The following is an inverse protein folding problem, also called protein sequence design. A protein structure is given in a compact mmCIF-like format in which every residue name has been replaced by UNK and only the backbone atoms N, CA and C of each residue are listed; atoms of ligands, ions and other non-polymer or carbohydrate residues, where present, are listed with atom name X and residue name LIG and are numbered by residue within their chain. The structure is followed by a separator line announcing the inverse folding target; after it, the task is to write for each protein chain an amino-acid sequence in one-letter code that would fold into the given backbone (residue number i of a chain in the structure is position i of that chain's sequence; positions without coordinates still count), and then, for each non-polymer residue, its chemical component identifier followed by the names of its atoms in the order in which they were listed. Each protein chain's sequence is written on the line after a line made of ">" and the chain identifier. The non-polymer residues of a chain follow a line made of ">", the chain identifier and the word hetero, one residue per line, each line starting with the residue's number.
data_IF_980136336402
#
_entry.id   IF_980136336402
#
_cell.length_a   1.000
_cell.length_b   1.000
_cell.length_c   1.000
_cell.angle_alpha   90.00
_cell.angle_beta   90.00
_cell.angle_gamma   90.00
#
_symmetry.space_group_name_H-M   'P 1'
#
loop_
_entity.id
_entity.type
_entity.pdbx_description
1 polymer ?
#
# COMPACT_ATOMS: atom_id res chain seq x y z
N UNK A 1 -24.01 -12.57 3.54
CA UNK A 1 -22.32 -13.22 3.96
C UNK A 1 -21.62 -12.56 3.27
N UNK A 2 -20.69 -11.94 3.85
CA UNK A 2 -19.84 -10.85 3.42
C UNK A 2 -18.25 -11.30 3.15
N UNK A 3 -18.07 -11.72 1.98
CA UNK A 3 -16.64 -11.68 1.63
C UNK A 3 -16.06 -11.22 1.93
N UNK A 4 -14.39 -11.74 2.76
CA UNK A 4 -13.05 -11.06 3.09
C UNK A 4 -12.47 -10.72 1.65
N UNK A 5 -12.00 -9.55 1.65
CA UNK A 5 -11.02 -9.72 0.46
C UNK A 5 -9.46 -8.95 0.96
N UNK A 6 -8.32 -9.30 0.59
CA UNK A 6 -6.93 -8.80 1.22
C UNK A 6 -6.76 -8.24 0.10
N UNK A 7 -5.68 -7.00 0.28
CA UNK A 7 -5.21 -6.86 -0.47
C UNK A 7 -3.79 -6.37 -0.78
N UNK A 8 -2.54 -6.49 -1.31
CA UNK A 8 -1.02 -6.30 -1.08
C UNK A 8 -0.95 -4.55 -1.12
N UNK A 9 -0.31 -4.67 0.22
CA UNK A 9 -0.06 -3.42 0.53
C UNK A 9 1.09 -2.70 0.30
N UNK A 10 2.22 -3.87 -0.63
CA UNK A 10 3.59 -3.33 -1.26
C UNK A 10 3.77 -4.42 -2.23
N UNK A 11 4.57 -4.11 -2.93
CA UNK A 11 5.21 -5.41 -4.32
C UNK A 11 5.39 -6.40 -3.19
N UNK A 12 4.51 -7.96 -2.93
CA UNK A 12 5.04 -8.90 -2.39
C UNK A 12 5.63 -10.19 -3.20
N UNK A 13 6.78 -10.64 -2.54
CA UNK A 13 7.41 -11.87 -2.94
C UNK A 13 6.77 -13.04 -1.83
N UNK A 14 5.84 -14.04 -2.19
CA UNK A 14 5.41 -14.76 -0.83
C UNK A 14 5.97 -15.69 -1.57
N UNK A 15 6.26 -16.62 -0.40
CA UNK A 15 6.58 -18.22 -0.25
C UNK A 15 5.34 -18.85 -0.24
N UNK A 16 4.28 -19.18 -1.33
CA UNK A 16 3.03 -19.95 -1.10
C UNK A 16 3.24 -21.35 -1.57
N UNK A 17 1.89 -22.17 -0.95
CA UNK A 17 1.23 -23.16 -0.99
C UNK A 17 1.72 -23.68 -2.86
N UNK A 18 2.84 -24.28 -2.85
CA UNK A 18 3.29 -24.78 -4.40
C UNK A 18 4.41 -24.15 -5.13
N UNK A 19 4.70 -22.97 -4.65
CA UNK A 19 6.01 -22.05 -5.09
C UNK A 19 5.85 -20.64 -4.89
N UNK A 20 6.47 -20.06 -5.01
CA UNK A 20 6.94 -17.87 -5.15
C UNK A 20 5.80 -17.60 -5.84
N UNK A 21 5.68 -16.90 -5.43
CA UNK A 21 4.34 -15.79 -6.37
C UNK A 21 4.54 -14.32 -5.60
N UNK A 22 4.74 -13.78 -7.10
CA UNK A 22 4.83 -12.24 -7.11
C UNK A 22 3.72 -11.79 -7.04
N UNK A 23 3.21 -10.61 -6.26
CA UNK A 23 1.72 -9.81 -6.40
C UNK A 23 2.56 -8.55 -6.36
N UNK A 24 2.05 -7.90 -7.32
CA UNK A 24 1.89 -6.46 -7.26
C UNK A 24 1.53 -5.37 -6.61
N UNK A 25 1.63 -4.37 -5.89
CA UNK A 25 0.67 -4.10 -5.32
C UNK A 25 -0.52 -3.40 -5.36
N UNK A 26 -1.46 -3.38 -5.04
CA UNK A 26 -2.96 -3.77 -4.96
C UNK A 26 -3.74 -4.76 -5.55
N UNK A 27 -3.17 -5.65 -5.69
CA UNK A 27 -3.12 -7.20 -6.10
C UNK A 27 -4.55 -7.63 -4.74
N UNK A 28 -5.12 -8.05 -5.42
CA UNK A 28 -6.75 -8.26 -4.59
C UNK A 28 -7.20 -9.91 -4.20
N UNK A 29 -6.41 -10.35 -3.17
CA UNK A 29 -7.02 -12.05 -2.79
C UNK A 29 -8.23 -12.23 -1.99
N UNK A 30 -8.93 -13.08 -2.40
CA UNK A 30 -10.29 -13.58 -1.65
C UNK A 30 -9.83 -14.15 -0.78
N UNK A 31 -11.02 -14.18 0.16
CA UNK A 31 -10.40 -15.23 1.76
C UNK A 31 -11.51 -16.47 1.75
N UNK A 32 -11.02 -17.80 1.78
CA UNK A 32 -11.71 -18.99 1.98
C UNK A 32 -11.41 -19.63 2.71
N UNK A 33 -12.03 -19.74 4.14
CA UNK A 33 -11.55 -20.63 5.16
C UNK A 33 -10.45 -19.68 5.92
N UNK A 34 -9.87 -19.94 5.46
CA UNK A 34 -7.99 -19.40 6.28
C UNK A 34 -7.03 -19.24 5.55
N UNK A 35 -7.17 -19.03 4.28
CA UNK A 35 -6.54 -19.40 3.18
C UNK A 35 -6.85 -17.69 1.90
N UNK A 36 -5.89 -16.99 2.31
CA UNK A 36 -5.91 -15.99 0.69
C UNK A 36 -5.10 -16.77 -0.65
N UNK A 37 -6.14 -16.80 -1.15
CA UNK A 37 -6.19 -17.07 -2.60
C UNK A 37 -6.47 -15.99 -4.01
N UNK A 38 -5.42 -16.25 -4.54
CA UNK A 38 -5.02 -15.22 -6.16
C UNK A 38 -5.41 -16.52 -7.07
N UNK A 39 -6.20 -15.88 -7.99
CA UNK A 39 -6.67 -16.81 -9.31
C UNK A 39 -6.34 -18.26 -8.60
N UNK A 40 -7.37 -18.69 -7.69
CA UNK A 40 -7.94 -19.75 -7.52
C UNK A 40 -6.40 -20.77 -6.82
N UNK A 41 -5.41 -19.50 -6.79
CA UNK A 41 -4.31 -20.45 -5.94
C UNK A 41 -3.86 -19.70 -4.52
N UNK A 42 -3.87 -20.72 -3.36
CA UNK A 42 -3.63 -20.68 -2.01
C UNK A 42 -2.33 -19.50 -1.90
N UNK A 43 -1.89 -18.55 -1.39
CA UNK A 43 -0.92 -17.74 -1.30
C UNK A 43 -0.57 -18.06 0.46
N UNK A 44 -1.07 -17.65 1.21
CA UNK A 44 -0.60 -17.96 2.42
C UNK A 44 -2.26 -18.14 3.12
N UNK A 45 -1.63 -18.47 5.07
CA UNK A 45 -2.77 -18.22 5.59
C UNK A 45 -3.44 -17.17 6.23
N UNK A 46 -4.09 -16.22 6.69
CA UNK A 46 -4.63 -15.28 6.80
C UNK A 46 -4.06 -14.68 8.30
N UNK A 47 -3.70 -15.73 9.05
CA UNK A 47 -3.08 -15.35 10.39
C UNK A 47 -1.40 -15.43 10.64
N UNK A 48 -0.84 -16.10 9.15
CA UNK A 48 0.47 -15.86 8.44
C UNK A 48 1.75 -14.75 8.80
N UNK A 49 2.33 -14.30 9.00
CA UNK A 49 3.33 -13.45 8.81
C UNK A 49 3.34 -12.83 7.40
N UNK A 50 3.18 -13.57 6.57
CA UNK A 50 3.07 -13.05 4.80
C UNK A 50 2.27 -12.01 5.25
N UNK A 51 0.81 -13.04 5.82
CA UNK A 51 -0.21 -12.11 5.49
C UNK A 51 -0.19 -10.33 6.36
N UNK A 52 0.78 -11.13 7.33
CA UNK A 52 0.62 -9.44 7.93
C UNK A 52 1.48 -8.90 7.51
N UNK A 53 2.44 -9.20 6.87
CA UNK A 53 3.45 -8.38 6.19
C UNK A 53 2.95 -7.37 4.65
N UNK A 54 2.40 -8.47 4.11
CA UNK A 54 2.12 -7.58 3.08
C UNK A 54 0.65 -7.59 2.21
N UNK A 55 -0.17 -8.33 3.21
CA UNK A 55 -1.37 -7.83 2.94
C UNK A 55 -1.97 -7.13 4.12
N UNK A 56 -3.48 -6.23 3.78
CA UNK A 56 -4.13 -5.14 4.21
C UNK A 56 -5.48 -5.89 4.06
N UNK A 57 -6.69 -5.85 4.94
CA UNK A 57 -7.89 -6.35 4.84
C UNK A 57 -8.78 -5.06 3.92
N UNK A 58 -9.37 -5.40 2.91
CA UNK A 58 -10.27 -4.79 2.11
C UNK A 58 -11.57 -4.54 2.41
N UNK A 59 -11.28 -3.51 3.38
CA UNK A 59 -12.80 -3.08 3.97
C UNK A 59 -14.01 -2.01 3.25
N UNK A 60 -13.30 -1.41 2.86
CA UNK A 60 -14.12 -0.37 1.63
C UNK A 60 -14.15 -0.36 0.17
N UNK A 61 -13.93 -1.41 -0.27
CA UNK A 61 -13.75 -2.12 -1.94
C UNK A 61 -12.64 -1.37 -2.45
N UNK A 62 -11.68 -0.64 -1.49
CA UNK A 62 -10.89 0.49 -2.30
C UNK A 62 -9.46 -0.12 -2.35
N UNK A 63 -9.18 -0.86 -1.81
CA UNK A 63 -7.73 -1.47 -2.28
C UNK A 63 -6.94 -1.17 -3.41
N UNK A 64 -7.51 -2.20 -4.26
CA UNK A 64 -6.64 -2.09 -5.46
C UNK A 64 -6.21 -0.21 -5.70
N UNK A 65 -7.12 0.58 -5.96
CA UNK A 65 -6.92 1.93 -5.91
C UNK A 65 -6.00 3.09 -4.72
N UNK A 66 -6.29 2.12 -3.61
CA UNK A 66 -5.47 2.80 -2.85
C UNK A 66 -3.84 2.32 -3.06
N UNK A 67 -3.65 1.35 -2.92
CA UNK A 67 -2.44 0.39 -3.43
C UNK A 67 -1.56 1.41 -5.06
N UNK A 68 -2.55 1.71 -5.99
CA UNK A 68 -2.07 2.56 -7.31
C UNK A 68 -2.02 3.61 -6.86
N UNK A 69 -2.41 4.60 -5.64
CA UNK A 69 -2.43 5.84 -5.15
C UNK A 69 -0.89 5.84 -4.37
N UNK A 70 -0.66 4.65 -3.39
CA UNK A 70 0.59 4.20 -2.96
C UNK A 70 1.77 4.63 -3.32
N UNK A 71 1.86 3.62 -4.82
CA UNK A 71 3.05 3.58 -5.53
C UNK A 71 3.16 4.22 -6.49
N UNK A 72 1.84 5.18 -6.72
CA UNK A 72 2.54 6.70 -7.61
C UNK A 72 2.79 7.86 -6.98
N UNK A 73 2.09 7.81 -5.53
CA UNK A 73 3.15 9.11 -4.53
C UNK A 73 4.67 8.34 -4.50
N UNK A 74 4.60 7.22 -3.92
CA UNK A 74 6.43 6.78 -3.56
C UNK A 74 7.28 7.02 -5.29
N UNK A 75 7.12 6.72 -6.21
CA UNK A 75 7.52 7.21 -7.88
C UNK A 75 7.88 8.58 -7.83
N UNK A 76 6.53 9.44 -7.37
CA UNK A 76 6.63 10.61 -7.38
C UNK A 76 8.18 11.25 -6.40
N UNK A 77 7.76 10.80 -5.37
CA UNK A 77 8.71 11.25 -4.41
C UNK A 77 9.97 11.10 -4.52
N UNK A 78 10.54 9.60 -4.97
CA UNK A 78 11.82 8.69 -5.23
C UNK A 78 12.39 9.73 -6.56
N UNK A 79 11.42 10.26 -7.97
CA UNK A 79 12.02 10.83 -8.68
C UNK A 79 13.12 11.94 -8.41
N UNK A 80 14.09 11.85 -8.93
CA UNK A 80 15.42 12.52 -8.67
C UNK A 80 15.43 13.91 -10.22
N UNK A 81 14.65 15.02 -9.79
CA UNK A 81 14.72 15.13 -10.60
C UNK A 81 14.75 17.06 -10.19
N UNK A 82 14.35 18.69 -10.75
CA UNK A 82 14.78 19.58 -10.33
C UNK A 82 13.66 19.84 -9.11
N UNK A 83 12.36 19.65 -8.96
CA UNK A 83 11.82 19.32 -7.73
C UNK A 83 11.53 18.47 -6.93
N UNK A 84 12.27 17.69 -6.56
CA UNK A 84 12.77 16.63 -5.81
C UNK A 84 12.77 17.73 -4.53
N UNK A 85 13.55 18.25 -3.77
CA UNK A 85 13.55 19.06 -2.78
C UNK A 85 12.15 19.82 -2.35
N UNK A 86 11.74 20.46 -3.01
CA UNK A 86 10.62 21.16 -3.13
C UNK A 86 9.49 20.15 -2.80
N UNK A 87 9.02 18.59 -3.42
CA UNK A 87 8.08 17.79 -2.78
C UNK A 87 8.35 16.60 -1.71
N UNK A 88 9.34 16.61 -1.40
CA UNK A 88 9.61 16.62 0.39
C UNK A 88 9.11 17.53 0.75
N UNK A 89 9.35 18.54 0.53
CA UNK A 89 9.52 20.08 1.59
C UNK A 89 8.11 20.01 2.21
N UNK A 90 7.36 19.83 1.03
CA UNK A 90 5.92 20.42 1.14
C UNK A 90 5.17 19.03 2.08
N UNK A 91 5.61 17.46 1.86
CA UNK A 91 5.25 16.82 2.65
C UNK A 91 5.34 16.81 4.00
N UNK A 92 6.96 17.07 3.94
CA UNK A 92 7.39 17.24 5.46
C UNK A 92 6.39 18.64 6.50
N UNK A 93 6.32 19.78 5.76
CA UNK A 93 5.73 20.75 6.48
C UNK A 93 3.78 20.77 6.33
N UNK A 94 3.68 19.73 5.63
CA UNK A 94 2.35 19.34 5.49
C UNK A 94 1.35 18.61 6.68
N UNK A 95 0.52 19.25 7.26
CA UNK A 95 -0.62 19.23 8.86
C UNK A 95 -1.00 17.23 8.34
N UNK A 96 -2.06 16.89 7.28
CA UNK A 96 -1.98 15.54 7.19
C UNK A 96 -1.45 15.20 7.12
N UNK A 97 0.00 14.96 6.16
CA UNK A 97 1.11 14.45 6.05
C UNK A 97 1.78 13.86 7.34
N UNK A 98 1.85 14.72 8.33
CA UNK A 98 1.95 14.48 9.68
C UNK A 98 1.31 13.08 10.37
N UNK A 99 0.42 13.01 10.18
CA UNK A 99 -0.85 12.14 10.58
C UNK A 99 0.03 10.58 10.62
N UNK A 100 0.78 10.66 9.13
CA UNK A 100 1.55 9.37 9.33
C UNK A 100 3.33 9.03 9.33
N UNK A 101 3.32 10.24 10.08
CA UNK A 101 4.93 10.46 10.36
C UNK A 101 4.65 10.00 11.92
N UNK A 102 5.68 8.89 12.10
CA UNK A 102 6.01 8.08 13.32
C UNK A 102 7.36 8.34 14.01
N UNK A 103 7.08 9.03 15.24
CA UNK A 103 8.45 9.48 15.76
C UNK A 103 9.60 8.03 15.69
N UNK A 104 10.60 8.89 15.55
CA UNK A 104 11.85 7.69 15.09
C UNK A 104 12.16 6.97 14.02
N UNK A 105 10.94 7.36 12.89
CA UNK A 105 10.97 7.20 11.75
C UNK A 105 10.76 7.65 10.44
N UNK A 106 11.38 9.14 10.91
CA UNK A 106 11.24 10.24 9.92
C UNK A 106 11.29 10.34 8.38
N UNK A 107 12.47 9.24 8.51
CA UNK A 107 12.98 9.34 6.78
C UNK A 107 12.16 8.02 5.82
N UNK A 108 11.55 7.10 6.86
CA UNK A 108 10.68 6.32 6.43
C UNK A 108 9.29 6.24 6.53
N UNK A 109 8.89 7.63 7.00
CA UNK A 109 7.22 7.51 7.35
C UNK A 109 6.41 7.10 6.72
N UNK A 110 6.78 7.08 5.00
CA UNK A 110 5.66 6.74 3.87
C UNK A 110 5.96 4.84 4.04
N UNK A 111 6.58 4.75 4.35
CA UNK A 111 6.77 3.01 4.60
C UNK A 111 6.11 2.05 4.91
N UNK A 112 5.67 3.16 6.21
CA UNK A 112 5.27 2.21 7.49
C UNK A 112 3.78 1.74 6.95
N UNK A 113 3.05 0.69 8.02
CA UNK A 113 2.09 0.25 7.45
C UNK A 113 0.90 0.86 7.84
N UNK A 114 0.60 2.23 8.23
CA UNK A 114 -0.44 2.99 8.44
C UNK A 114 -0.69 4.06 6.86
N UNK A 115 0.50 4.72 6.53
CA UNK A 115 0.54 4.76 4.76
C UNK A 115 0.28 4.07 4.12
N UNK A 116 0.33 2.80 4.16
CA UNK A 116 0.27 1.65 3.52
C UNK A 116 -1.48 1.12 3.13
N UNK A 117 -2.27 1.99 4.72
CA UNK A 117 -4.05 1.15 4.94
C UNK A 117 -4.37 2.65 5.32
N UNK A 118 -3.86 3.85 4.11
CA UNK A 118 -4.34 5.11 4.25
C UNK A 118 -5.49 5.46 3.82
N UNK A 119 -6.58 6.25 4.31
CA UNK A 119 -7.97 6.54 3.93
C UNK A 119 -7.72 7.09 2.28
N UNK A 120 -8.24 6.43 1.38
CA UNK A 120 -8.57 6.94 -0.06
C UNK A 120 -8.26 8.28 -0.14
N UNK A 121 -9.02 8.99 0.73
CA UNK A 121 -9.20 10.85 0.37
C UNK A 121 -7.80 11.19 0.80
N UNK A 122 -7.47 10.75 2.19
CA UNK A 122 -5.56 11.14 2.33
C UNK A 122 -4.65 11.10 1.59
N UNK A 123 -4.63 9.94 0.69
CA UNK A 123 -3.68 9.54 -0.49
C UNK A 123 -3.88 10.22 -1.39
N UNK A 124 -5.37 10.55 -1.99
CA UNK A 124 -5.34 12.09 -3.31
C UNK A 124 -5.21 12.88 -2.93
N UNK A 125 -5.20 13.62 -1.40
CA UNK A 125 -4.78 14.70 -1.52
C UNK A 125 -3.23 14.56 -1.26
N UNK A 126 -2.45 13.94 -0.94
CA UNK A 126 -1.19 14.08 -0.53
C UNK A 126 -0.46 13.88 -2.32
N UNK A 127 -1.47 12.57 -2.79
CA UNK A 127 -1.21 13.03 -4.43
C UNK A 127 -1.03 14.21 -4.93
N UNK A 128 -2.10 14.98 -5.03
CA UNK A 128 -2.38 16.20 -5.66
C UNK A 128 -1.45 17.27 -4.96
N UNK A 129 -1.14 17.10 -3.68
CA UNK A 129 0.10 17.50 -2.76
C UNK A 129 1.61 17.98 -3.48
N UNK A 130 1.74 16.85 -4.09
CA UNK A 130 3.03 16.37 -5.05
C UNK A 130 3.20 16.51 -6.18
N UNK A 131 1.78 15.91 -7.23
CA UNK A 131 1.63 16.37 -8.74
C UNK A 131 1.32 15.00 -8.51
N UNK A 132 1.31 13.80 -7.77
CA UNK A 132 1.74 12.61 -8.26
C UNK A 132 0.24 12.32 -8.95
N UNK A 133 0.19 11.83 -10.34
CA UNK A 133 -1.30 11.05 -10.77
C UNK A 133 -1.63 9.75 -10.70
N UNK A 134 -2.67 9.70 -9.96
CA UNK A 134 -3.31 8.26 -10.06
C UNK A 134 -3.56 7.21 -10.90
N UNK A 135 -3.66 6.25 -11.48
CA UNK A 135 -3.78 5.18 -11.99
C UNK A 135 -2.92 5.18 -13.32
N UNK A 136 -1.73 5.02 -12.73
CA UNK A 136 -0.44 5.29 -13.64
C UNK A 136 1.04 3.76 -13.38
#
# INVERSE_FOLDING_TARGET
>A
MEHKTYITNRRAKVQGIGGDVNLPYGTEGSVEGRFIYYQGRPICSVTSNNAHTYFSQNDDGNGVRRGNLVRAIKNTLERRDSNYQNRWDKVWEDTLCQKYKKAGHEDYWLWNHDFYNADIEDLKYIANLIGAKEGR
#
